data_IF_615442085180
#
_entry.id   IF_615442085180
#
_cell.length_a   1.000
_cell.length_b   1.000
_cell.length_c   1.000
_cell.angle_alpha   90.00
_cell.angle_beta   90.00
_cell.angle_gamma   90.00
#
_symmetry.space_group_name_H-M   'P 1'
#
loop_
_entity.id
_entity.type
_entity.pdbx_description
1 polymer ?
#
# COMPACT_ATOMS: atom_id res chain seq x y z
N UNK A 1 27.59 24.28 17.02
CA UNK A 1 29.22 24.74 16.78
C UNK A 1 28.84 24.94 15.09
N UNK A 2 29.66 26.35 14.91
CA UNK A 2 29.39 26.73 13.65
C UNK A 2 30.79 25.87 12.77
N UNK A 3 30.47 25.74 11.33
CA UNK A 3 31.19 24.76 10.84
C UNK A 3 32.38 25.71 9.67
N UNK A 4 33.04 26.13 10.35
CA UNK A 4 34.15 26.84 9.67
C UNK A 4 34.75 26.22 8.07
N UNK A 5 34.59 26.56 7.35
CA UNK A 5 35.03 25.96 6.02
C UNK A 5 35.64 26.78 4.45
N UNK A 6 36.74 26.99 4.77
CA UNK A 6 37.82 27.65 3.95
C UNK A 6 37.73 27.28 2.51
N UNK A 7 37.49 27.64 1.17
CA UNK A 7 37.67 27.49 -0.06
C UNK A 7 38.80 27.98 -0.61
N UNK A 8 39.39 27.85 -1.48
CA UNK A 8 40.09 28.24 -2.56
C UNK A 8 40.45 28.02 -4.19
N UNK A 9 40.56 28.23 -5.33
CA UNK A 9 40.42 27.98 -6.50
C UNK A 9 40.07 27.46 -6.91
N UNK A 10 40.17 26.13 -7.07
CA UNK A 10 39.05 24.96 -7.89
C UNK A 10 37.72 24.86 -7.51
N UNK A 11 38.04 24.77 -5.61
CA UNK A 11 36.92 24.52 -4.86
C UNK A 11 36.22 25.67 -4.98
N UNK A 12 36.07 26.70 -4.82
CA UNK A 12 34.99 27.65 -5.30
C UNK A 12 33.80 27.52 -5.40
N UNK A 13 33.83 26.60 -6.60
CA UNK A 13 32.57 26.02 -7.41
C UNK A 13 32.10 24.82 -6.70
N UNK A 14 33.27 23.96 -5.81
CA UNK A 14 32.74 22.62 -5.47
C UNK A 14 31.70 22.49 -4.17
N UNK A 15 30.71 21.99 -3.82
CA UNK A 15 29.74 21.75 -2.85
C UNK A 15 30.59 21.24 -1.89
N UNK A 16 30.47 21.51 -0.76
CA UNK A 16 30.84 20.98 0.79
C UNK A 16 30.00 20.82 1.74
N UNK A 17 29.77 19.64 1.70
CA UNK A 17 28.80 18.74 2.51
C UNK A 17 28.78 18.86 4.68
N UNK A 18 28.17 19.31 4.93
CA UNK A 18 28.02 19.52 6.28
C UNK A 18 27.20 18.47 7.18
N UNK A 19 27.22 17.76 7.83
CA UNK A 19 26.55 16.97 8.30
C UNK A 19 26.04 18.03 9.75
N UNK A 20 24.79 18.09 9.31
CA UNK A 20 24.10 18.89 10.55
C UNK A 20 23.15 17.59 11.51
N UNK A 21 23.45 17.96 12.92
CA UNK A 21 22.83 16.96 13.60
C UNK A 21 20.83 16.84 13.60
N UNK A 22 20.30 16.02 13.53
CA UNK A 22 19.14 16.03 13.18
C UNK A 22 17.56 16.54 14.82
N UNK A 23 18.42 16.32 15.76
CA UNK A 23 18.15 16.94 17.14
C UNK A 23 17.96 18.32 17.34
N UNK A 24 18.75 19.09 16.06
CA UNK A 24 19.23 20.89 16.05
C UNK A 24 17.82 21.53 15.50
N UNK A 25 16.88 20.56 14.65
CA UNK A 25 15.89 20.71 13.96
C UNK A 25 14.22 20.20 14.67
N UNK A 26 13.49 20.92 14.57
CA UNK A 26 12.19 20.96 15.18
C UNK A 26 10.73 21.20 14.39
N UNK A 27 9.95 20.71 14.12
CA UNK A 27 8.48 20.51 13.78
C UNK A 27 8.06 22.08 13.65
N UNK A 28 7.98 22.56 12.29
CA UNK A 28 8.09 23.87 11.98
C UNK A 28 9.14 24.62 11.26
N UNK A 29 9.06 26.11 11.51
CA UNK A 29 10.07 27.07 10.94
C UNK A 29 11.48 26.80 11.62
N UNK A 30 12.49 26.43 10.96
CA UNK A 30 13.57 26.15 11.52
C UNK A 30 14.67 27.57 10.51
N UNK A 31 15.31 27.90 10.94
CA UNK A 31 16.18 28.85 10.92
C UNK A 31 17.82 29.02 10.52
N UNK A 32 18.26 28.95 9.02
CA UNK A 32 19.36 28.56 9.22
C UNK A 32 20.45 30.10 9.30
N UNK A 33 21.61 30.48 9.64
CA UNK A 33 22.51 31.46 9.65
C UNK A 33 23.28 31.03 9.45
N UNK A 34 24.14 31.90 8.11
CA UNK A 34 25.26 31.69 7.64
C UNK A 34 26.08 32.49 7.53
N UNK A 35 27.68 32.68 8.06
CA UNK A 35 28.39 34.37 7.88
C UNK A 35 29.76 33.72 7.35
N UNK A 36 29.73 34.29 6.07
CA UNK A 36 30.54 34.70 5.14
C UNK A 36 31.11 35.38 5.00
N UNK A 37 33.07 35.09 5.48
CA UNK A 37 34.20 35.98 5.40
C UNK A 37 35.21 35.73 4.50
N UNK A 38 35.49 37.15 3.72
CA UNK A 38 37.03 37.27 2.98
C UNK A 38 37.71 37.00 3.22
N UNK A 39 38.47 36.17 2.82
CA UNK A 39 39.86 35.69 3.59
C UNK A 39 41.11 36.82 3.52
N UNK A 40 41.42 37.69 2.68
CA UNK A 40 41.54 39.37 2.68
C UNK A 40 40.90 40.28 2.26
N UNK A 41 41.94 41.58 2.91
CA UNK A 41 40.33 42.30 2.46
C UNK A 41 40.64 43.12 1.11
N UNK A 42 41.51 42.50 -0.39
CA UNK A 42 41.70 42.96 -1.21
C UNK A 42 40.97 41.74 -2.33
N UNK A 43 40.42 40.68 -1.84
CA UNK A 43 39.43 39.67 -2.70
C UNK A 43 38.33 40.32 -3.27
N UNK A 44 38.29 39.91 -4.35
CA UNK A 44 36.87 40.38 -5.53
C UNK A 44 35.69 39.91 -5.55
N UNK A 45 35.51 38.47 -5.17
CA UNK A 45 34.80 37.44 -5.07
C UNK A 45 33.79 37.23 -3.99
N UNK A 46 33.09 37.08 -3.16
CA UNK A 46 32.10 36.96 -2.45
C UNK A 46 31.18 36.46 -2.99
N UNK A 47 30.72 34.47 -2.60
CA UNK A 47 29.44 34.16 -3.49
C UNK A 47 29.33 32.84 -2.16
N UNK A 48 27.67 32.62 -1.74
CA UNK A 48 27.26 32.05 -0.98
C UNK A 48 26.47 31.28 -1.43
N UNK A 49 25.73 30.12 -1.47
CA UNK A 49 24.83 29.20 -1.77
C UNK A 49 24.92 28.01 -1.05
N UNK A 50 23.42 27.61 -0.43
CA UNK A 50 23.50 26.67 0.71
C UNK A 50 22.06 26.37 0.24
N UNK A 51 22.34 24.25 0.43
CA UNK A 51 21.23 23.63 0.57
C UNK A 51 20.85 23.02 1.69
N UNK A 52 20.10 22.75 1.91
CA UNK A 52 19.61 21.55 2.73
C UNK A 52 18.86 20.45 2.31
N UNK A 53 19.84 19.38 2.44
CA UNK A 53 18.94 18.06 2.17
C UNK A 53 19.40 17.35 3.46
N UNK A 54 17.64 17.03 3.68
CA UNK A 54 17.54 15.80 4.35
C UNK A 54 17.31 13.98 3.39
N UNK A 55 18.07 13.23 3.64
CA UNK A 55 17.84 12.00 3.43
C UNK A 55 16.92 12.12 3.70
N UNK A 56 16.15 11.59 2.39
CA UNK A 56 14.79 11.22 2.74
C UNK A 56 15.08 9.64 3.11
N UNK A 57 14.63 9.35 4.29
CA UNK A 57 14.09 7.81 4.72
C UNK A 57 12.73 7.73 4.50
N UNK A 58 12.32 7.45 3.19
CA UNK A 58 10.86 7.35 2.86
C UNK A 58 10.76 5.78 3.87
N UNK A 59 9.67 6.49 4.84
CA UNK A 59 9.42 5.08 5.46
C UNK A 59 8.41 4.60 4.58
N UNK A 60 8.29 3.09 4.17
CA UNK A 60 7.54 2.19 3.51
C UNK A 60 6.56 1.61 4.10
N UNK A 61 5.53 1.92 3.99
CA UNK A 61 4.17 1.73 4.79
C UNK A 61 4.54 -0.03 4.48
N UNK A 62 3.96 -1.02 5.46
CA UNK A 62 3.83 -2.23 5.71
C UNK A 62 2.62 -2.31 5.78
N UNK A 63 1.87 -3.16 4.56
CA UNK A 63 0.38 -3.97 4.89
C UNK A 63 0.62 -5.24 6.14
N UNK A 64 -0.22 -4.71 6.81
CA UNK A 64 -1.02 -5.44 7.79
C UNK A 64 -2.20 -6.18 8.07
N UNK A 65 -2.93 -5.87 6.98
CA UNK A 65 -3.74 -6.62 6.54
C UNK A 65 -3.71 -6.42 5.20
N UNK A 66 -3.82 -7.14 4.42
CA UNK A 66 -3.48 -7.94 2.81
C UNK A 66 -4.61 -7.27 2.41
N UNK A 67 -4.90 -7.21 0.82
CA UNK A 67 -5.88 -6.53 0.26
C UNK A 67 -6.81 -7.67 0.13
N UNK A 68 -8.16 -6.88 0.50
CA UNK A 68 -9.55 -8.14 -0.13
C UNK A 68 -10.30 -7.13 -0.49
N UNK A 69 -11.04 -7.95 -1.39
CA UNK A 69 -12.12 -8.04 -2.26
C UNK A 69 -13.56 -7.84 -1.70
N UNK A 70 -14.52 -6.54 -1.78
CA UNK A 70 -15.94 -6.28 -1.37
C UNK A 70 -16.51 -5.46 -2.25
N UNK A 71 -17.79 -5.68 -2.24
CA UNK A 71 -18.79 -4.96 -2.65
C UNK A 71 -18.60 -5.22 -4.45
N UNK A 72 -18.29 -6.65 -5.14
CA UNK A 72 -18.25 -7.18 -6.27
C UNK A 72 -19.62 -7.00 -7.07
N UNK A 73 -19.68 -6.21 -8.18
CA UNK A 73 -20.59 -5.83 -9.29
C UNK A 73 -20.15 -6.31 -10.71
N UNK A 74 -21.13 -5.83 -11.35
CA UNK A 74 -20.62 -6.44 -12.97
C UNK A 74 -19.91 -5.44 -13.23
N UNK A 75 -19.51 -4.12 -13.14
CA UNK A 75 -18.96 -3.02 -13.70
C UNK A 75 -18.34 -2.66 -12.44
N UNK A 76 -18.47 -3.23 -10.99
CA UNK A 76 -17.52 -2.29 -9.81
C UNK A 76 -17.12 -3.02 -8.79
N UNK A 77 -15.96 -2.92 -8.26
CA UNK A 77 -15.55 -3.81 -7.32
C UNK A 77 -14.49 -2.57 -6.18
N UNK A 78 -14.67 -3.00 -4.94
CA UNK A 78 -14.11 -2.75 -3.76
C UNK A 78 -12.98 -2.76 -3.37
N UNK A 79 -11.91 -2.48 -3.52
CA UNK A 79 -10.51 -3.47 -2.76
C UNK A 79 -10.33 -2.36 -1.55
N UNK A 80 -9.90 -3.24 -0.15
CA UNK A 80 -9.44 -2.75 0.61
C UNK A 80 -8.29 -3.19 1.64
N UNK A 81 -7.61 -2.55 2.25
CA UNK A 81 -6.30 -3.08 2.80
C UNK A 81 -6.09 -2.07 4.08
N UNK A 82 -5.14 -2.16 4.93
CA UNK A 82 -4.63 -1.97 5.90
C UNK A 82 -3.06 -1.96 5.88
N UNK A 83 -2.43 -0.23 6.39
CA UNK A 83 -1.39 -0.06 6.67
C UNK A 83 -0.91 0.24 8.05
N UNK A 84 0.54 0.02 8.82
CA UNK A 84 1.07 0.27 9.81
C UNK A 84 1.06 2.01 10.44
N UNK A 85 1.11 2.32 8.92
CA UNK A 85 1.95 3.84 9.27
C UNK A 85 0.34 4.95 8.01
N UNK A 86 -0.30 5.91 8.19
CA UNK A 86 -1.27 6.74 7.64
C UNK A 86 -0.49 7.09 5.62
N UNK A 87 -0.93 6.22 5.22
CA UNK A 87 -0.84 7.07 3.61
C UNK A 87 -1.68 7.27 2.64
N UNK A 88 -1.35 7.48 1.68
CA UNK A 88 -2.00 7.62 0.26
C UNK A 88 -2.05 6.34 -0.50
N UNK A 89 -3.59 6.24 -0.90
CA UNK A 89 -4.35 4.88 -1.12
C UNK A 89 -4.01 5.20 -3.01
N UNK A 90 -3.74 3.68 -3.49
CA UNK A 90 -3.51 3.90 -5.16
C UNK A 90 -3.46 2.14 -5.56
N UNK A 91 -4.77 2.20 -6.51
CA UNK A 91 -4.78 0.85 -6.88
C UNK A 91 -4.48 1.04 -8.11
N UNK A 92 -3.85 0.00 -9.08
CA UNK A 92 -3.42 -0.04 -10.16
C UNK A 92 -4.31 -1.12 -10.73
N UNK A 93 -5.00 -1.35 -11.94
CA UNK A 93 -5.39 -2.39 -12.40
C UNK A 93 -5.48 -2.46 -14.08
N UNK A 94 -6.09 -3.70 -14.11
CA UNK A 94 -5.98 -3.83 -15.94
C UNK A 94 -6.13 -5.75 -16.18
N UNK A 95 -6.20 -5.54 -17.19
CA UNK A 95 -6.76 -6.97 -17.66
C UNK A 95 -5.13 -8.13 -17.86
N UNK A 96 -4.15 -7.41 -17.68
CA UNK A 96 -2.93 -7.80 -17.04
C UNK A 96 -2.49 -7.52 -16.10
N UNK A 97 -0.93 -8.06 -15.88
CA UNK A 97 0.06 -7.74 -14.70
C UNK A 97 0.55 -6.05 -15.16
N UNK A 98 0.56 -5.87 -16.42
CA UNK A 98 0.84 -4.00 -16.79
C UNK A 98 -0.16 -3.25 -16.68
N UNK A 99 -1.02 -3.80 -15.89
CA UNK A 99 -2.07 -2.99 -15.36
C UNK A 99 -2.66 -2.05 -16.39
N UNK A 100 -2.59 -0.52 -16.39
CA UNK A 100 -2.81 0.10 -17.58
C UNK A 100 -4.17 1.28 -17.17
N UNK A 101 -4.72 1.35 -15.76
CA UNK A 101 -5.40 2.20 -15.15
C UNK A 101 -5.07 1.78 -14.08
N UNK A 102 -5.40 3.52 -12.98
CA UNK A 102 -5.87 3.46 -11.72
C UNK A 102 -6.36 4.35 -11.05
N UNK A 103 -6.61 4.34 -10.11
CA UNK A 103 -6.96 5.06 -9.02
C UNK A 103 -6.41 5.66 -7.80
N UNK A 104 -6.45 6.52 -7.25
CA UNK A 104 -5.52 7.51 -6.25
C UNK A 104 -6.36 8.45 -5.80
N UNK A 105 -6.15 8.18 -4.30
CA UNK A 105 -6.50 9.28 -3.28
C UNK A 105 -5.73 9.72 -2.00
N UNK A 106 -5.03 10.65 -2.26
CA UNK A 106 -3.88 11.59 -1.85
C UNK A 106 -4.61 11.36 -0.04
N UNK A 107 -5.38 11.41 0.50
CA UNK A 107 -5.57 11.55 1.88
C UNK A 107 -4.55 10.35 2.31
N UNK A 108 -4.01 10.60 3.57
CA UNK A 108 -3.36 10.12 4.40
C UNK A 108 -4.61 8.88 5.37
N UNK A 109 -4.52 7.71 5.20
CA UNK A 109 -5.27 6.88 5.95
C UNK A 109 -4.57 5.64 6.47
N UNK A 110 -4.54 4.74 7.48
CA UNK A 110 -4.16 3.35 7.72
C UNK A 110 -5.35 2.33 7.42
N UNK A 111 -6.86 2.52 6.99
CA UNK A 111 -7.69 2.06 6.64
C UNK A 111 -7.98 2.45 5.01
N UNK A 112 -7.50 1.81 3.76
CA UNK A 112 -7.93 1.93 2.69
C UNK A 112 -8.72 1.74 2.23
N UNK A 113 -9.50 2.56 1.26
CA UNK A 113 -10.61 1.71 0.48
C UNK A 113 -11.02 2.49 -0.79
N UNK A 114 -10.60 1.90 -2.00
CA UNK A 114 -10.75 2.25 -3.48
C UNK A 114 -11.90 1.24 -3.82
N UNK A 115 -12.89 2.00 -4.64
CA UNK A 115 -13.78 1.74 -5.30
C UNK A 115 -13.19 1.75 -6.95
N UNK A 116 -13.51 0.49 -7.64
CA UNK A 116 -12.95 0.53 -9.36
C UNK A 116 -14.07 0.47 -9.47
N UNK A 117 -14.58 1.64 -10.72
CA UNK A 117 -15.60 1.39 -11.57
C UNK A 117 -15.78 1.63 -13.14
N UNK A 118 -16.49 1.32 -13.75
CA UNK A 118 -16.44 1.28 -15.52
C UNK A 118 -15.71 0.00 -16.11
N UNK A 119 -15.69 -0.89 -15.57
CA UNK A 119 -15.65 -2.69 -15.57
C UNK A 119 -16.48 -3.18 -16.37
N UNK A 120 -15.38 -4.47 -17.17
CA UNK A 120 -16.37 -4.87 -18.56
C UNK A 120 -16.68 -5.92 -17.35
N UNK A 121 -18.23 -6.34 -17.54
CA UNK A 121 -18.47 -7.43 -16.90
C UNK A 121 -17.83 -8.87 -17.09
N UNK A 122 -18.01 -9.82 -16.43
CA UNK A 122 -17.30 -10.97 -16.59
C UNK A 122 -16.24 -10.92 -17.22
N UNK A 123 -14.96 -10.04 -16.51
CA UNK A 123 -13.82 -10.05 -17.31
C UNK A 123 -12.73 -10.17 -16.11
N UNK A 124 -11.85 -11.13 -16.10
CA UNK A 124 -10.97 -11.09 -15.61
C UNK A 124 -10.09 -10.21 -15.36
N UNK A 125 -9.56 -9.23 -14.26
CA UNK A 125 -8.90 -7.86 -13.69
C UNK A 125 -7.50 -8.65 -13.04
N UNK A 126 -6.22 -7.85 -13.05
CA UNK A 126 -4.95 -7.98 -12.03
C UNK A 126 -5.39 -6.80 -11.88
N UNK A 127 -5.18 -6.38 -10.14
CA UNK A 127 -4.47 -5.24 -9.31
C UNK A 127 -3.43 -5.06 -8.40
N UNK A 128 -2.90 -4.11 -8.41
CA UNK A 128 -1.85 -3.53 -7.31
C UNK A 128 -2.61 -2.72 -6.46
N UNK A 129 -2.60 -2.45 -5.01
CA UNK A 129 -2.67 -1.92 -3.97
C UNK A 129 -0.54 -1.33 -4.06
N UNK A 130 -1.31 -0.10 -3.29
CA UNK A 130 0.02 0.85 -2.60
C UNK A 130 -0.23 2.39 -2.27
N UNK A 131 0.52 3.18 -2.17
CA UNK A 131 0.69 4.83 -2.31
C UNK A 131 0.50 5.04 -3.93
N UNK A 132 0.89 6.82 -3.94
CA UNK A 132 0.64 7.06 -5.10
C UNK A 132 2.16 7.24 -5.02
N UNK A 133 3.00 6.62 -4.66
CA UNK A 133 4.41 6.52 -4.92
C UNK A 133 4.76 5.44 -5.12
N UNK A 134 4.54 4.33 -4.63
CA UNK A 134 4.94 2.90 -4.32
C UNK A 134 4.13 2.47 -4.20
N UNK A 135 4.49 1.14 -5.19
CA UNK A 135 3.58 -0.48 -5.16
C UNK A 135 3.84 -0.94 -3.77
N UNK A 136 3.06 -1.31 -3.11
CA UNK A 136 3.14 -2.20 -1.77
C UNK A 136 2.79 -4.39 -2.21
N UNK A 137 1.94 -4.02 -3.03
CA UNK A 137 1.31 -5.45 -2.55
C UNK A 137 0.94 -5.52 -4.61
N UNK A 138 0.92 -6.43 -5.39
CA UNK A 138 0.50 -6.89 -6.61
C UNK A 138 1.37 -8.03 -7.18
N UNK A 139 0.77 -9.05 -7.67
CA UNK A 139 1.40 -9.95 -8.12
C UNK A 139 0.25 -10.95 -9.31
N UNK A 140 0.58 -11.96 -9.63
CA UNK A 140 -0.61 -12.57 -10.08
C UNK A 140 -1.81 -13.20 -9.56
N UNK A 141 -2.11 -13.35 -8.32
CA UNK A 141 -2.89 -13.72 -7.46
C UNK A 141 -3.73 -12.60 -6.29
N UNK A 142 -3.25 -11.28 -6.92
CA UNK A 142 -4.25 -10.17 -6.74
C UNK A 142 -4.87 -10.09 -8.17
N UNK A 143 -6.29 -10.62 -8.14
CA UNK A 143 -7.08 -10.60 -9.42
C UNK A 143 -8.52 -10.93 -8.87
N UNK A 144 -9.19 -10.67 -9.67
CA UNK A 144 -10.68 -10.65 -9.54
C UNK A 144 -11.37 -11.02 -10.88
N UNK A 145 -12.41 -11.53 -10.77
CA UNK A 145 -13.40 -11.45 -12.09
C UNK A 145 -14.76 -10.96 -11.84
N UNK A 146 -15.13 -9.51 -12.57
CA UNK A 146 -16.49 -9.19 -12.27
C UNK A 146 -17.38 -10.04 -12.32
N UNK A 147 -18.53 -9.46 -11.75
CA UNK A 147 -20.15 -10.49 -11.61
C UNK A 147 -20.49 -10.44 -13.31
N UNK A 148 -20.97 -11.30 -14.07
CA UNK A 148 -21.58 -10.92 -15.16
C UNK A 148 -22.87 -10.13 -14.92
N UNK A 149 -23.46 -9.48 -15.82
CA UNK A 149 -24.90 -9.04 -16.11
C UNK A 149 -26.08 -9.59 -15.49
N UNK A 150 -26.83 -8.67 -15.00
CA UNK A 150 -28.54 -9.64 -14.38
C UNK A 150 -28.92 -10.17 -15.51
N UNK A 151 -29.59 -11.82 -15.54
CA UNK A 151 -29.67 -12.27 -16.56
C UNK A 151 -28.91 -13.10 -17.07
N UNK A 152 -27.95 -13.49 -17.19
CA UNK A 152 -26.80 -14.37 -17.31
C UNK A 152 -27.52 -15.53 -17.05
N UNK A 153 -26.39 -16.41 -17.57
CA UNK A 153 -26.68 -17.78 -17.94
C UNK A 153 -25.23 -18.50 -17.29
N UNK A 154 -24.33 -17.53 -16.89
CA UNK A 154 -22.77 -17.97 -16.89
C UNK A 154 -23.04 -18.67 -15.45
N UNK A 155 -22.81 -20.14 -15.19
CA UNK A 155 -21.84 -20.17 -13.97
C UNK A 155 -21.41 -19.58 -13.07
N UNK A 156 -22.16 -19.59 -11.37
CA UNK A 156 -21.23 -18.79 -10.60
C UNK A 156 -20.79 -19.76 -9.52
N UNK A 157 -19.72 -19.49 -9.36
CA UNK A 157 -19.30 -20.85 -7.51
C UNK A 157 -19.49 -20.04 -6.78
N UNK A 158 -20.03 -20.18 -5.93
CA UNK A 158 -20.46 -19.59 -4.33
C UNK A 158 -19.87 -20.23 -3.18
N UNK A 159 -18.64 -19.86 -2.40
CA UNK A 159 -18.47 -20.86 -1.64
C UNK A 159 -19.22 -19.84 0.26
N UNK A 160 -19.98 -21.00 0.28
CA UNK A 160 -20.52 -20.50 1.96
C UNK A 160 -20.40 -21.47 2.91
N UNK A 161 -19.72 -20.64 3.96
CA UNK A 161 -19.36 -21.44 5.07
C UNK A 161 -19.68 -20.11 6.67
N UNK A 162 -19.73 -21.25 7.41
CA UNK A 162 -19.99 -20.26 9.17
C UNK A 162 -18.96 -20.75 10.19
N UNK A 163 -19.15 -20.17 11.33
CA UNK A 163 -18.28 -20.86 12.56
C UNK A 163 -17.24 -21.28 11.95
N UNK A 164 -16.33 -20.72 11.22
CA UNK A 164 -15.03 -20.90 10.48
C UNK A 164 -13.58 -20.38 11.39
N UNK A 165 -13.71 -19.52 11.27
CA UNK A 165 -12.66 -17.92 12.43
C UNK A 165 -12.68 -18.58 13.85
N UNK A 166 -11.60 -19.92 14.38
CA UNK A 166 -11.29 -20.46 15.22
C UNK A 166 -9.83 -21.05 15.66
N UNK A 167 -9.42 -20.59 14.79
CA UNK A 167 -7.87 -20.59 14.87
C UNK A 167 -7.74 -22.06 15.13
N UNK A 168 -8.33 -23.00 14.61
CA UNK A 168 -7.96 -24.59 15.10
C UNK A 168 -7.06 -25.13 13.55
N UNK A 169 -6.29 -26.70 13.77
CA UNK A 169 -6.30 -26.91 12.53
C UNK A 169 -7.52 -27.68 11.66
N UNK A 170 -8.71 -27.51 12.27
CA UNK A 170 -9.67 -27.85 11.34
C UNK A 170 -10.71 -26.93 10.11
N UNK A 171 -9.93 -25.77 10.88
CA UNK A 171 -10.29 -24.42 10.04
C UNK A 171 -9.82 -24.81 9.03
N UNK A 172 -8.44 -24.74 9.32
CA UNK A 172 -7.31 -25.01 7.82
C UNK A 172 -7.68 -26.43 6.95
N UNK A 173 -7.76 -27.20 7.59
CA UNK A 173 -8.39 -28.52 7.03
C UNK A 173 -9.87 -28.57 6.26
N UNK A 174 -10.63 -28.03 6.64
CA UNK A 174 -11.65 -27.30 5.52
C UNK A 174 -11.09 -26.27 4.59
N UNK A 175 -10.31 -25.48 5.09
CA UNK A 175 -10.20 -24.43 3.71
C UNK A 175 -9.24 -24.95 2.73
N UNK A 176 -8.05 -26.27 3.68
CA UNK A 176 -7.44 -26.77 2.17
C UNK A 176 -8.21 -28.18 1.36
N UNK A 177 -9.34 -28.59 1.94
CA UNK A 177 -10.56 -29.34 1.51
C UNK A 177 -11.12 -28.63 -0.17
N UNK A 178 -11.19 -27.66 0.45
CA UNK A 178 -12.38 -26.36 -0.42
C UNK A 178 -11.39 -26.35 -1.38
N UNK A 179 -10.10 -25.73 -1.56
CA UNK A 179 -8.48 -25.39 -2.59
C UNK A 179 -9.14 -26.62 -3.39
N UNK A 180 -8.51 -27.74 -2.82
CA UNK A 180 -8.37 -28.34 -3.76
C UNK A 180 -9.64 -29.53 -4.33
N UNK A 181 -10.99 -29.41 -4.02
CA UNK A 181 -12.13 -29.40 -4.56
C UNK A 181 -11.87 -28.81 -5.32
N UNK A 182 -11.96 -26.99 -5.57
CA UNK A 182 -11.69 -26.04 -6.66
C UNK A 182 -11.27 -26.09 -7.61
N UNK A 183 -9.76 -26.48 -7.22
CA UNK A 183 -8.40 -26.42 -8.11
C UNK A 183 -8.37 -24.68 -8.90
N UNK A 184 -8.52 -25.28 -10.42
CA UNK A 184 -8.00 -23.86 -10.74
C UNK A 184 -9.17 -22.99 -11.28
N UNK A 185 -10.26 -23.44 -10.98
CA UNK A 185 -11.88 -23.12 -11.15
C UNK A 185 -12.16 -21.60 -9.90
N UNK A 186 -12.60 -20.72 -10.43
CA UNK A 186 -12.55 -19.54 -9.20
C UNK A 186 -13.52 -19.55 -8.55
N UNK A 187 -13.77 -18.80 -7.27
CA UNK A 187 -14.76 -18.86 -6.48
C UNK A 187 -15.27 -17.06 -6.75
N UNK A 188 -16.59 -16.90 -7.14
CA UNK A 188 -17.03 -15.84 -7.43
C UNK A 188 -17.27 -15.04 -6.33
N UNK A 189 -17.67 -16.09 -5.39
CA UNK A 189 -18.38 -15.47 -4.52
C UNK A 189 -18.18 -16.01 -3.02
N UNK A 190 -17.49 -15.23 -1.52
CA UNK A 190 -17.28 -16.00 -0.30
C UNK A 190 -18.29 -15.90 0.29
N UNK A 191 -19.48 -16.18 0.74
CA UNK A 191 -20.83 -15.89 1.96
C UNK A 191 -20.25 -16.79 3.32
N UNK A 192 -20.02 -15.11 4.04
CA UNK A 192 -19.63 -15.76 5.37
C UNK A 192 -20.75 -15.69 5.79
N UNK A 193 -21.66 -16.87 6.74
CA UNK A 193 -23.28 -17.39 7.37
C UNK A 193 -23.09 -16.77 8.83
N UNK A 194 -22.21 -15.97 9.51
CA UNK A 194 -21.76 -16.14 10.84
C UNK A 194 -20.91 -16.52 11.63
N UNK A 195 -20.72 -16.03 12.46
CA UNK A 195 -19.82 -16.95 13.66
C UNK A 195 -17.84 -17.24 13.17
N UNK A 196 -17.93 -15.51 12.46
CA UNK A 196 -17.09 -16.06 11.08
C UNK A 196 -15.35 -15.65 12.52
N UNK A 197 -15.68 -14.92 13.87
CA UNK A 197 -14.16 -15.06 14.01
C UNK A 197 -14.68 -15.10 15.84
N UNK A 198 -13.99 -16.21 16.29
CA UNK A 198 -14.02 -16.80 18.15
C UNK A 198 -13.02 -15.74 18.80
N UNK A 199 -13.09 -15.63 20.01
CA UNK A 199 -14.56 -15.77 20.66
C UNK A 199 -15.53 -14.83 20.80
N UNK A 200 -15.29 -13.92 20.24
CA UNK A 200 -16.09 -12.17 20.63
C UNK A 200 -15.90 -11.50 19.08
N UNK A 201 -15.35 -11.67 17.87
CA UNK A 201 -15.56 -11.08 16.52
C UNK A 201 -14.69 -9.80 16.83
N UNK A 202 -13.67 -9.92 17.50
CA UNK A 202 -12.80 -8.86 17.51
C UNK A 202 -11.97 -8.58 16.47
N UNK A 203 -11.32 -7.25 16.16
CA UNK A 203 -10.67 -7.17 14.81
C UNK A 203 -9.30 -7.60 14.57
N UNK A 204 -8.89 -7.73 16.16
CA UNK A 204 -7.44 -8.75 16.51
C UNK A 204 -7.74 -10.58 16.04
N UNK A 205 -9.14 -11.09 16.46
CA UNK A 205 -9.75 -12.22 15.87
C UNK A 205 -9.54 -12.24 14.89
N UNK A 206 -10.64 -11.55 14.23
CA UNK A 206 -10.81 -11.48 12.80
C UNK A 206 -9.13 -11.39 11.93
N UNK A 207 -7.68 -10.77 12.23
CA UNK A 207 -6.53 -10.71 11.89
C UNK A 207 -5.93 -11.59 11.82
N UNK A 208 -6.02 -12.59 13.18
CA UNK A 208 -5.10 -13.75 13.77
C UNK A 208 -5.70 -14.65 12.92
N UNK A 209 -7.39 -14.75 12.85
CA UNK A 209 -7.98 -16.09 12.71
C UNK A 209 -8.62 -16.16 11.80
N UNK A 210 -8.87 -15.34 10.61
CA UNK A 210 -9.68 -15.03 9.18
C UNK A 210 -8.83 -14.15 8.47
N UNK A 211 -7.97 -13.33 8.56
CA UNK A 211 -7.35 -12.69 7.40
C UNK A 211 -6.29 -13.42 7.31
N UNK A 212 -5.11 -13.70 8.05
CA UNK A 212 -3.70 -14.31 8.10
C UNK A 212 -4.38 -15.96 7.72
N UNK A 213 -5.08 -16.26 8.06
CA UNK A 213 -5.22 -17.63 7.57
C UNK A 213 -5.78 -17.94 6.09
N UNK A 214 -6.24 -17.40 5.39
CA UNK A 214 -7.12 -16.80 4.18
C UNK A 214 -6.66 -15.98 3.22
N UNK A 215 -5.16 -15.77 2.90
CA UNK A 215 -5.19 -14.85 2.75
C UNK A 215 -4.35 -14.30 0.69
N UNK A 216 -4.82 -15.83 0.02
CA UNK A 216 -5.01 -15.93 -1.02
C UNK A 216 -6.57 -16.11 -1.84
N UNK A 217 -7.11 -16.23 -0.79
CA UNK A 217 -8.93 -16.30 -0.93
C UNK A 217 -9.29 -15.07 -0.67
N UNK A 218 -8.78 -13.94 0.05
CA UNK A 218 -9.23 -12.53 0.12
C UNK A 218 -9.00 -11.61 -1.02
N UNK A 219 -7.51 -11.81 -1.80
CA UNK A 219 -7.17 -11.05 -3.05
C UNK A 219 -7.58 -11.58 -4.37
N UNK A 220 -8.03 -12.27 -4.12
CA UNK A 220 -8.84 -13.32 -5.85
C UNK A 220 -9.95 -14.00 -5.68
#
# INVERSE_FOLDING_TARGET
TPAIVSVSGSAESAWTNIDLNPSLFTTGTNILTAEVHQISYDSSDLSFNARIVAPSTEITPVVTRGAYLQKLNSNSITIRWRTDIACSSKVQYGTSVAYGNQVSNAALTTEHEVTLTGLTPATKYFYAIGTTTQTLQGDLKNNFITAPIVGSTTPVRIWSIGDFGNGTNNQLAVRNAYMNYTGATPTNLWLWLGDNAYTSGTDAEYQTFVFNQYPDQFKS
#
